data_IF_411052518871
#
_entry.id   IF_411052518871
#
_cell.length_a   1.000
_cell.length_b   1.000
_cell.length_c   1.000
_cell.angle_alpha   90.00
_cell.angle_beta   90.00
_cell.angle_gamma   90.00
#
_symmetry.space_group_name_H-M   'P 1'
#
loop_
_entity.id
_entity.type
_entity.pdbx_description
1 polymer ?
#
# COMPACT_ATOMS: atom_id res chain seq x y z
N UNK A 1 -3.90 -19.24 -12.92
CA UNK A 1 -3.94 -18.85 -14.13
C UNK A 1 -4.92 -19.92 -15.37
N UNK A 2 -5.94 -18.98 -15.91
CA UNK A 2 -6.71 -19.34 -16.98
C UNK A 2 -6.17 -18.99 -18.97
N UNK A 3 -6.14 -20.01 -19.71
CA UNK A 3 -5.84 -19.38 -20.41
C UNK A 3 -7.19 -19.23 -21.50
N UNK A 4 -7.55 -18.08 -21.77
CA UNK A 4 -8.50 -17.93 -22.90
C UNK A 4 -8.67 -18.18 -24.62
N UNK A 5 -9.76 -19.06 -25.19
CA UNK A 5 -9.49 -19.18 -26.19
C UNK A 5 -8.69 -18.32 -27.67
N UNK A 6 -8.78 -17.04 -27.07
CA UNK A 6 -7.64 -15.96 -27.96
C UNK A 6 -6.37 -15.32 -27.17
N UNK A 7 -5.36 -16.85 -26.53
CA UNK A 7 -4.36 -16.63 -26.28
C UNK A 7 -4.19 -15.49 -25.01
N UNK A 8 -4.82 -15.40 -24.26
CA UNK A 8 -4.66 -14.54 -22.99
C UNK A 8 -5.13 -15.29 -21.72
N UNK A 9 -4.01 -15.09 -21.36
CA UNK A 9 -3.81 -15.16 -19.46
C UNK A 9 -4.41 -14.53 -18.38
N UNK A 10 -4.84 -15.03 -18.11
CA UNK A 10 -5.76 -14.34 -16.91
C UNK A 10 -5.33 -15.02 -15.86
N UNK A 11 -4.64 -13.79 -14.88
CA UNK A 11 -3.65 -14.06 -13.19
C UNK A 11 -4.44 -13.53 -12.12
N UNK A 12 -4.54 -14.64 -11.07
CA UNK A 12 -4.91 -13.71 -9.99
C UNK A 12 -4.13 -13.46 -8.83
N UNK A 13 -3.58 -12.06 -8.78
CA UNK A 13 -2.49 -11.66 -7.65
C UNK A 13 -3.04 -11.30 -6.77
N UNK A 14 -2.51 -12.03 -5.44
CA UNK A 14 -2.47 -11.53 -4.08
C UNK A 14 -1.18 -11.19 -3.81
N UNK A 15 -1.09 -9.94 -3.20
CA UNK A 15 0.31 -9.25 -3.14
C UNK A 15 -0.15 -8.75 -1.56
N UNK A 16 0.71 -9.50 -0.82
CA UNK A 16 0.84 -9.19 1.05
C UNK A 16 2.22 -8.28 1.09
N UNK A 17 2.07 -7.22 2.50
CA UNK A 17 3.01 -6.61 2.56
C UNK A 17 2.80 -6.28 4.09
N UNK A 18 3.72 -6.90 4.99
CA UNK A 18 3.24 -6.52 6.37
C UNK A 18 4.58 -5.72 7.21
N UNK A 19 4.19 -5.09 8.34
CA UNK A 19 4.82 -3.95 8.59
C UNK A 19 4.77 -3.74 10.12
N UNK A 20 5.82 -3.71 11.11
CA UNK A 20 5.51 -3.57 12.31
C UNK A 20 4.75 -2.09 12.51
N UNK A 21 3.61 -2.26 13.17
CA UNK A 21 2.66 -1.22 13.75
C UNK A 21 3.04 -0.73 14.74
N UNK A 22 2.28 0.26 15.22
CA UNK A 22 2.08 0.59 16.53
C UNK A 22 2.24 -0.48 17.96
N UNK A 23 3.31 -0.12 18.81
CA UNK A 23 3.68 -0.66 19.82
C UNK A 23 2.61 -0.30 21.26
N UNK A 24 1.35 -1.15 21.38
CA UNK A 24 -0.20 -0.56 22.73
C UNK A 24 0.40 -1.90 23.82
N UNK A 25 1.02 -1.61 24.87
CA UNK A 25 1.22 -2.60 26.14
C UNK A 25 2.44 -3.13 26.13
N UNK A 26 3.30 -3.01 24.97
CA UNK A 26 4.42 -3.58 24.89
C UNK A 26 4.27 -4.81 24.20
N UNK A 27 3.15 -4.88 23.60
CA UNK A 27 2.78 -6.08 22.10
C UNK A 27 2.65 -4.85 21.16
N UNK A 28 4.10 -5.02 19.45
CA UNK A 28 3.91 -4.46 18.64
C UNK A 28 2.60 -5.11 17.88
N UNK A 29 1.35 -3.85 17.22
CA UNK A 29 0.70 -4.48 15.98
C UNK A 29 1.17 -4.81 14.65
N UNK A 30 1.11 -5.49 14.04
CA UNK A 30 1.40 -5.99 12.97
C UNK A 30 0.42 -5.13 11.82
N UNK A 31 0.85 -4.22 10.82
CA UNK A 31 0.27 -4.03 9.53
C UNK A 31 0.21 -4.43 8.67
N UNK A 32 -1.30 -5.02 8.58
CA UNK A 32 -0.99 -6.03 6.75
C UNK A 32 -1.57 -5.20 5.82
N UNK A 33 -1.04 -5.17 4.64
CA UNK A 33 -1.41 -4.73 3.57
C UNK A 33 -1.46 -5.46 2.92
N UNK A 34 -3.06 -5.85 2.41
CA UNK A 34 -3.43 -6.76 1.15
C UNK A 34 -4.08 -6.57 0.17
N UNK A 35 -3.50 -6.81 -1.13
CA UNK A 35 -4.61 -6.58 -2.50
C UNK A 35 -4.53 -7.81 -3.01
N UNK A 36 -5.67 -7.98 -3.24
CA UNK A 36 -6.26 -9.14 -4.42
C UNK A 36 -6.67 -8.74 -5.86
N UNK A 37 -6.23 -8.79 -6.95
CA UNK A 37 -6.50 -8.44 -7.96
C UNK A 37 -6.34 -9.64 -9.54
N UNK A 38 -7.47 -9.16 -10.71
CA UNK A 38 -7.30 -10.35 -11.51
C UNK A 38 -6.93 -9.45 -12.89
N UNK A 39 -6.09 -10.33 -13.32
CA UNK A 39 -5.24 -9.33 -14.64
C UNK A 39 -5.37 -10.35 -15.71
N UNK A 40 -5.38 -9.75 -17.29
CA UNK A 40 -5.65 -10.06 -18.67
C UNK A 40 -4.84 -10.08 -19.12
N UNK A 41 -3.53 -10.32 -19.34
CA UNK A 41 -2.41 -10.44 -19.97
C UNK A 41 -2.10 -11.18 -21.56
N UNK A 42 -1.31 -10.42 -22.12
CA UNK A 42 -1.03 -11.78 -23.41
C UNK A 42 0.77 -11.95 -22.90
N UNK A 43 1.08 -13.48 -23.23
CA UNK A 43 2.06 -13.61 -23.46
C UNK A 43 3.10 -13.32 -23.52
N UNK A 44 4.08 -13.06 -22.74
CA UNK A 44 4.99 -12.18 -22.93
C UNK A 44 5.14 -10.44 -22.79
N UNK A 45 3.94 -10.07 -22.98
CA UNK A 45 3.40 -9.04 -22.74
C UNK A 45 3.23 -8.33 -20.90
N UNK A 46 4.42 -7.15 -20.89
CA UNK A 46 4.74 -6.74 -19.64
C UNK A 46 3.22 -5.63 -19.05
N UNK A 47 2.05 -6.13 -18.14
CA UNK A 47 1.05 -5.69 -17.19
C UNK A 47 1.69 -4.54 -16.01
N UNK A 48 1.46 -3.34 -16.14
CA UNK A 48 1.78 -2.31 -14.93
C UNK A 48 0.36 -1.98 -13.75
N UNK A 49 0.57 -2.71 -12.79
CA UNK A 49 -0.43 -2.64 -12.09
C UNK A 49 -0.35 -1.35 -10.69
N UNK A 50 -0.67 -0.60 -11.38
CA UNK A 50 -1.23 0.74 -10.68
C UNK A 50 -2.04 0.65 -9.70
N UNK A 51 -1.91 0.82 -8.30
CA UNK A 51 -3.10 -0.10 -7.49
C UNK A 51 -3.08 0.86 -5.82
N UNK A 52 -2.11 1.07 -5.49
CA UNK A 52 -1.61 1.53 -3.76
C UNK A 52 -1.19 2.64 -3.84
N UNK A 53 -2.12 3.90 -3.73
CA UNK A 53 -1.97 4.93 -3.53
C UNK A 53 -2.29 5.35 -1.99
N UNK A 54 -0.89 5.30 -1.17
CA UNK A 54 -1.04 5.43 0.23
C UNK A 54 -0.80 7.25 0.69
N UNK A 55 -2.21 7.25 1.12
CA UNK A 55 -1.92 9.05 1.90
C UNK A 55 -2.31 8.91 3.49
N UNK A 56 -1.29 8.88 4.34
CA UNK A 56 -1.63 8.74 5.48
C UNK A 56 -1.00 10.10 6.29
N UNK A 57 -2.51 10.80 6.75
CA UNK A 57 -2.55 12.42 7.07
C UNK A 57 -2.71 12.17 8.76
N UNK A 58 -1.58 12.27 9.69
CA UNK A 58 -0.99 12.42 10.91
C UNK A 58 -1.33 13.62 11.38
N UNK A 59 -2.68 14.33 12.45
CA UNK A 59 -2.73 15.31 13.01
C UNK A 59 -2.80 15.34 14.52
N UNK A 60 -1.60 15.82 15.02
CA UNK A 60 -1.67 15.59 16.58
C UNK A 60 -1.79 17.62 17.22
N UNK A 61 -2.28 17.62 17.97
CA UNK A 61 -2.65 19.48 19.08
C UNK A 61 -2.48 18.85 20.63
N UNK A 62 -0.70 19.20 21.20
CA UNK A 62 -0.67 19.50 22.10
C UNK A 62 -0.79 20.24 22.73
N UNK A 63 -1.63 20.64 23.72
CA UNK A 63 -1.88 21.56 24.14
C UNK A 63 -2.12 21.96 25.76
N UNK A 64 -1.28 22.81 26.53
CA UNK A 64 -2.21 23.19 27.31
C UNK A 64 -3.46 23.66 27.65
N UNK A 65 -4.11 22.68 28.73
CA UNK A 65 -5.36 22.96 29.41
C UNK A 65 -5.57 24.51 29.93
N UNK A 66 -6.59 25.39 29.58
CA UNK A 66 -6.92 27.09 30.00
C UNK A 66 -5.98 28.15 29.55
N UNK A 67 -5.00 27.56 29.29
CA UNK A 67 -4.09 28.76 28.47
C UNK A 67 -4.04 28.27 27.05
N UNK A 68 -3.85 27.44 26.20
CA UNK A 68 -4.36 27.27 24.89
C UNK A 68 -5.28 27.62 24.21
N UNK A 69 -6.25 28.09 24.65
CA UNK A 69 -7.65 28.52 24.35
C UNK A 69 -8.09 30.31 24.72
N UNK A 70 -6.89 30.78 24.87
CA UNK A 70 -6.97 32.04 25.00
C UNK A 70 -7.08 32.91 23.91
N UNK A 71 -7.64 33.68 23.65
CA UNK A 71 -7.32 34.88 22.53
C UNK A 71 -6.04 35.35 22.32
N UNK A 72 -5.53 35.57 21.00
CA UNK A 72 -4.20 36.39 21.10
C UNK A 72 -2.74 35.73 21.32
N UNK A 73 -3.27 35.09 22.71
CA UNK A 73 -1.73 34.14 23.27
C UNK A 73 -1.93 32.72 22.94
N UNK A 74 -3.31 31.84 22.85
CA UNK A 74 -3.57 30.76 23.07
C UNK A 74 -2.20 29.85 21.99
N UNK A 75 -1.80 30.25 21.25
CA UNK A 75 -0.49 29.88 19.91
C UNK A 75 0.66 29.45 20.95
N UNK A 76 0.71 30.41 21.58
CA UNK A 76 2.44 29.82 22.54
C UNK A 76 1.90 28.25 23.38
N UNK A 77 0.90 28.31 23.58
CA UNK A 77 0.70 27.01 24.67
C UNK A 77 0.03 26.12 23.91
N UNK A 78 0.22 26.32 22.23
CA UNK A 78 0.05 24.49 21.88
C UNK A 78 1.06 24.54 20.85
N UNK A 79 0.98 23.40 20.34
CA UNK A 79 1.71 22.26 19.91
C UNK A 79 1.05 21.56 18.52
N UNK A 80 1.51 21.76 16.85
CA UNK A 80 0.26 21.16 16.27
C UNK A 80 1.67 20.63 15.80
N UNK A 81 1.03 18.90 15.58
CA UNK A 81 1.61 18.05 14.50
C UNK A 81 1.03 17.98 13.62
N UNK A 82 1.69 18.38 12.42
CA UNK A 82 1.14 17.23 10.85
C UNK A 82 2.28 16.87 10.16
N UNK A 83 1.66 15.76 9.68
CA UNK A 83 2.75 14.61 9.06
C UNK A 83 1.84 14.01 7.87
N UNK A 84 2.43 13.92 6.93
CA UNK A 84 1.56 13.70 5.78
C UNK A 84 3.03 12.62 4.96
N UNK A 85 2.53 11.68 5.43
CA UNK A 85 3.32 10.42 4.10
C UNK A 85 2.68 10.06 3.26
N UNK A 86 3.63 9.66 1.95
CA UNK A 86 3.09 9.62 0.71
C UNK A 86 3.94 8.02 0.46
N UNK A 87 3.09 6.88 -0.44
CA UNK A 87 3.59 5.82 -0.65
C UNK A 87 2.86 5.66 -1.50
N UNK A 88 3.97 5.34 -2.81
CA UNK A 88 3.07 4.49 -4.35
C UNK A 88 3.77 3.26 -4.50
N UNK A 89 3.22 2.41 -4.57
CA UNK A 89 3.45 0.87 -5.18
C UNK A 89 3.29 0.59 -6.40
N UNK A 90 4.30 0.66 -7.21
CA UNK A 90 3.76 0.18 -8.66
C UNK A 90 4.52 -1.42 -8.64
N UNK A 91 3.48 -2.25 -9.53
CA UNK A 91 4.02 -3.91 -9.60
C UNK A 91 3.92 -3.79 -11.24
N UNK A 92 4.85 -5.00 -11.33
CA UNK A 92 5.46 -5.18 -12.83
C UNK A 92 5.08 -6.14 -12.57
N UNK A 93 4.45 -7.24 -13.68
CA UNK A 93 4.08 -8.46 -14.01
C UNK A 93 4.06 -8.66 -15.50
N UNK A 94 4.72 -9.95 -15.94
CA UNK A 94 5.20 -10.38 -16.97
C UNK A 94 5.37 -11.75 -17.22
N UNK A 95 3.73 -12.32 -17.80
CA UNK A 95 3.60 -13.82 -17.70
C UNK A 95 4.38 -14.27 -18.92
N UNK A 96 5.14 -15.64 -19.22
CA UNK A 96 5.70 -16.42 -19.97
C UNK A 96 5.30 -18.13 -20.43
N UNK A 97 5.11 -18.54 -21.48
CA UNK A 97 4.30 -19.34 -21.44
C UNK A 97 5.55 -20.22 -21.97
N UNK A 98 5.60 -21.21 -21.31
CA UNK A 98 7.11 -22.72 -20.82
C UNK A 98 6.26 -23.50 -22.03
N UNK A 99 7.15 -23.87 -23.63
CA UNK A 99 6.63 -24.80 -24.39
C UNK A 99 7.40 -25.97 -23.59
N UNK A 100 7.46 -26.93 -23.27
CA UNK A 100 7.90 -28.28 -22.86
C UNK A 100 9.41 -28.27 -24.40
N UNK A 101 10.20 -27.87 -24.57
CA UNK A 101 11.43 -28.07 -25.55
C UNK A 101 11.50 -30.06 -24.91
N UNK A 102 10.62 -30.67 -25.58
CA UNK A 102 11.03 -32.71 -25.17
C UNK A 102 12.49 -32.42 -25.86
N UNK A 103 13.16 -32.93 -24.51
CA UNK A 103 14.89 -33.24 -25.36
C UNK A 103 14.55 -34.52 -25.90
N UNK A 104 14.58 -34.86 -26.83
CA UNK A 104 15.33 -36.34 -27.17
C UNK A 104 16.76 -36.86 -26.93
#
# INVERSE_FOLDING_TARGET
>A
PQITPDDRIIMDLSVNKDAIGEVYAGIPSIDTREVQTQVLVNNGDTVVLGGIYESAITNGVDKVPFLADLPLIGSLFRHSLERDEKAELLIFVTPKILKETMSF
#
